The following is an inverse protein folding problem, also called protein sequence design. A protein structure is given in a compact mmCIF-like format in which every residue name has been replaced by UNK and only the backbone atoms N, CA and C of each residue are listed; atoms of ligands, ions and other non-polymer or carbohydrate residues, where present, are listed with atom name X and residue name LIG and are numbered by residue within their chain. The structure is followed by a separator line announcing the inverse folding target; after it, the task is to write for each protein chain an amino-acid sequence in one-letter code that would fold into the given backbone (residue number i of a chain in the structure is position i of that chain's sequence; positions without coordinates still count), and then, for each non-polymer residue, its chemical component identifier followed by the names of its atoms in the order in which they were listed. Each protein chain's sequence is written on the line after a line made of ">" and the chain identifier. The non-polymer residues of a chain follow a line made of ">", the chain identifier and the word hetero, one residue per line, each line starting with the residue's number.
data_IF_392683374406
#
_entry.id   IF_392683374406
#
_cell.length_a   1.000
_cell.length_b   1.000
_cell.length_c   1.000
_cell.angle_alpha   90.00
_cell.angle_beta   90.00
_cell.angle_gamma   90.00
#
_symmetry.space_group_name_H-M   'P 1'
#
loop_
_entity.id
_entity.type
_entity.pdbx_description
1 polymer ?
#
# COMPACT_ATOMS: atom_id res chain seq x y z
N UNK A 1 16.91 14.06 -14.36
CA UNK A 1 16.65 15.67 -14.46
C UNK A 1 15.66 15.55 -12.62
N UNK A 2 16.12 16.80 -12.25
CA UNK A 2 15.28 16.61 -10.65
C UNK A 2 14.12 17.02 -11.34
N UNK A 3 12.75 16.55 -10.53
CA UNK A 3 11.54 16.90 -10.54
C UNK A 3 11.19 18.25 -10.53
N UNK A 4 10.91 19.41 -11.26
CA UNK A 4 10.69 20.40 -11.07
C UNK A 4 9.47 20.64 -10.39
N UNK A 5 9.50 21.09 -9.30
CA UNK A 5 8.11 20.79 -7.79
C UNK A 5 7.73 22.40 -7.71
N UNK A 6 8.58 23.27 -8.54
CA UNK A 6 8.21 24.68 -7.98
C UNK A 6 7.02 25.11 -8.20
N UNK A 7 6.37 24.24 -9.88
CA UNK A 7 5.38 24.19 -10.65
C UNK A 7 4.31 24.15 -9.82
N UNK A 8 4.14 23.44 -9.15
CA UNK A 8 3.11 22.62 -7.98
C UNK A 8 3.11 23.32 -6.64
N UNK A 9 1.23 23.67 -6.56
CA UNK A 9 1.44 24.73 -5.44
C UNK A 9 0.98 23.62 -3.95
N UNK A 10 0.49 22.30 -4.45
CA UNK A 10 0.90 21.45 -3.00
C UNK A 10 1.39 19.81 -4.20
N UNK A 11 1.47 19.12 -2.93
CA UNK A 11 1.69 17.77 -3.25
C UNK A 11 1.16 16.75 -2.56
N UNK A 12 0.53 15.85 -3.21
CA UNK A 12 -0.79 14.96 -2.49
C UNK A 12 -0.06 13.35 -2.32
N UNK A 13 0.38 12.89 -1.19
CA UNK A 13 1.07 12.13 -0.56
C UNK A 13 0.05 10.70 -0.11
N UNK A 14 0.17 9.39 -1.06
CA UNK A 14 -0.61 7.87 -0.56
C UNK A 14 0.00 8.14 1.20
N UNK A 15 -0.99 7.37 1.76
CA UNK A 15 -0.86 7.17 3.43
C UNK A 15 0.33 5.74 3.41
N UNK A 16 -0.32 4.75 3.13
CA UNK A 16 0.18 3.60 3.68
C UNK A 16 1.28 2.96 2.70
N UNK A 17 1.96 2.43 3.22
CA UNK A 17 3.46 2.26 2.07
C UNK A 17 4.19 3.62 1.71
N UNK A 18 3.40 4.74 2.00
CA UNK A 18 4.35 5.92 1.01
C UNK A 18 4.50 7.10 2.54
N UNK A 19 3.96 7.28 3.73
CA UNK A 19 4.09 7.81 4.64
C UNK A 19 3.95 7.04 6.16
N UNK A 20 3.62 5.87 6.10
CA UNK A 20 3.63 4.83 7.28
C UNK A 20 3.97 3.49 6.45
N UNK A 21 4.54 2.96 7.33
CA UNK A 21 5.46 1.36 6.72
C UNK A 21 4.01 0.12 7.47
N UNK A 22 2.56 0.53 6.82
CA UNK A 22 1.65 -0.42 7.15
C UNK A 22 0.90 -1.30 6.41
N UNK A 23 1.88 -1.74 5.24
CA UNK A 23 1.70 -2.44 4.45
C UNK A 23 1.52 -4.00 5.05
N UNK A 24 2.32 -4.74 5.50
CA UNK A 24 3.17 -5.83 6.23
C UNK A 24 1.42 -5.92 6.96
N UNK A 25 1.04 -5.17 7.67
CA UNK A 25 -0.43 -5.40 8.49
C UNK A 25 -1.91 -5.67 7.55
N UNK A 26 -1.69 -4.70 6.86
CA UNK A 26 -3.04 -4.32 5.67
C UNK A 26 -2.82 -6.31 4.83
N UNK A 27 -1.88 -6.45 4.71
CA UNK A 27 -1.45 -8.03 4.15
C UNK A 27 -2.00 -8.69 4.54
N UNK A 28 -1.65 -9.08 6.50
CA UNK A 28 -2.13 -10.53 6.97
C UNK A 28 -3.47 -10.02 7.43
N UNK A 29 -3.93 -8.54 7.33
CA UNK A 29 -5.85 -8.93 7.78
C UNK A 29 -6.25 -8.90 6.49
N UNK A 30 -6.04 -9.19 4.53
CA UNK A 30 -6.49 -9.89 4.18
C UNK A 30 -6.13 -11.12 4.15
N UNK A 31 -5.27 -11.78 4.74
CA UNK A 31 -4.71 -13.03 3.95
C UNK A 31 -6.12 -13.55 5.27
N UNK A 32 -5.73 -13.10 6.64
CA UNK A 32 -6.98 -13.78 7.60
C UNK A 32 -8.67 -13.54 6.93
N UNK A 33 -8.92 -12.39 6.36
CA UNK A 33 -10.40 -12.30 5.83
C UNK A 33 -10.18 -13.61 4.39
N UNK A 34 -9.25 -13.90 3.81
CA UNK A 34 -9.44 -14.77 2.81
C UNK A 34 -9.53 -16.41 3.13
N UNK A 35 -8.94 -16.43 4.10
CA UNK A 35 -9.52 -18.09 5.20
C UNK A 35 -11.08 -17.68 6.05
N UNK A 36 -10.97 -16.63 6.83
CA UNK A 36 -12.52 -16.68 6.69
C UNK A 36 -13.43 -17.17 5.54
N UNK A 37 -13.27 -16.39 5.00
CA UNK A 37 -14.53 -16.67 3.29
C UNK A 37 -13.74 -17.29 2.86
N UNK A 38 -13.23 -17.85 2.51
CA UNK A 38 -12.86 -19.09 1.34
C UNK A 38 -12.51 -19.17 0.36
N UNK A 39 -11.74 -18.18 0.19
CA UNK A 39 -11.16 -17.11 -1.12
C UNK A 39 -9.45 -17.54 -0.92
N UNK A 40 -8.81 -18.12 -2.38
CA UNK A 40 -7.64 -17.76 -2.42
C UNK A 40 -6.76 -16.63 -1.94
N UNK A 41 -5.76 -16.34 -1.28
CA UNK A 41 -5.03 -15.22 -1.33
C UNK A 41 -3.84 -14.72 -1.93
N UNK A 42 -3.38 -14.26 -2.90
CA UNK A 42 -1.94 -14.18 -2.63
C UNK A 42 -1.11 -13.10 -2.47
N UNK A 43 -0.58 -12.88 -1.25
CA UNK A 43 0.38 -11.62 -0.66
C UNK A 43 1.65 -11.01 -1.70
N UNK A 44 1.65 -12.08 -2.67
CA UNK A 44 2.99 -11.61 -3.38
C UNK A 44 2.52 -10.44 -4.29
N UNK A 45 1.82 -9.79 -4.72
CA UNK A 45 1.25 -8.75 -5.51
C UNK A 45 1.07 -7.05 -4.23
N UNK A 46 1.58 -7.78 -3.46
CA UNK A 46 1.41 -6.73 -2.51
C UNK A 46 2.93 -6.07 -1.77
N UNK A 47 3.68 -7.23 -1.82
CA UNK A 47 5.35 -6.98 -1.86
C UNK A 47 5.83 -6.55 -3.37
N UNK A 48 6.48 -5.00 -3.36
CA UNK A 48 7.53 -4.41 -4.01
C UNK A 48 8.55 -4.54 -3.92
#
# INVERSE_FOLDING_TARGET
>A
MEPKLEQYQAIIFDMDGTLIDTMPTHVSAWEQTAEEFGFDFDASCYIA
#
